data_IF_493257056230
#
_entry.id   IF_493257056230
#
_cell.length_a   1.000
_cell.length_b   1.000
_cell.length_c   1.000
_cell.angle_alpha   90.00
_cell.angle_beta   90.00
_cell.angle_gamma   90.00
#
_symmetry.space_group_name_H-M   'P 1'
#
loop_
_entity.id
_entity.type
_entity.pdbx_description
1 polymer ?
#
# COMPACT_ATOMS: atom_id res chain seq x y z
N UNK A 1 -2.08 9.95 3.81
CA UNK A 1 -0.97 9.80 2.68
C UNK A 1 -0.26 11.03 1.50
N UNK A 2 -0.88 11.40 1.07
CA UNK A 2 -0.81 12.54 -0.14
C UNK A 2 -0.35 13.84 0.76
N UNK A 3 -1.19 14.38 1.72
CA UNK A 3 -1.00 15.44 2.29
C UNK A 3 0.42 15.53 3.25
N UNK A 4 0.58 14.00 3.45
CA UNK A 4 2.02 13.92 4.24
C UNK A 4 3.12 13.94 3.13
N UNK A 5 3.36 13.67 1.96
CA UNK A 5 4.24 13.53 0.97
C UNK A 5 4.23 15.06 0.62
N UNK A 6 3.33 15.69 0.46
CA UNK A 6 3.40 17.31 0.10
C UNK A 6 3.97 18.08 1.44
N UNK A 7 4.06 17.86 2.28
CA UNK A 7 4.64 18.45 3.37
C UNK A 7 6.32 17.80 3.83
N UNK A 8 6.18 16.62 3.40
CA UNK A 8 7.58 16.03 3.05
C UNK A 8 8.80 16.85 1.88
N UNK A 9 7.70 17.13 0.67
CA UNK A 9 8.90 18.11 -0.10
C UNK A 9 8.98 19.17 -0.19
N UNK A 10 7.63 20.28 0.78
CA UNK A 10 7.91 21.54 0.91
C UNK A 10 8.62 21.69 2.37
N UNK A 11 8.55 21.10 3.70
CA UNK A 11 9.07 21.54 4.43
C UNK A 11 9.87 20.84 5.38
N UNK A 12 11.34 20.03 4.08
CA UNK A 12 12.02 18.84 4.52
C UNK A 12 13.06 19.23 5.82
N UNK A 13 13.03 20.59 6.02
CA UNK A 13 14.35 21.07 6.55
C UNK A 13 13.85 21.61 8.13
N UNK A 14 12.53 21.26 8.16
CA UNK A 14 11.56 21.57 9.77
C UNK A 14 11.22 20.53 10.18
N UNK A 15 11.80 20.14 11.21
CA UNK A 15 11.50 18.66 12.14
C UNK A 15 10.29 18.45 12.55
N UNK A 16 9.81 19.23 12.91
CA UNK A 16 8.80 19.21 13.72
C UNK A 16 7.15 19.10 12.78
N UNK A 17 7.48 19.76 11.35
CA UNK A 17 6.94 18.80 10.06
C UNK A 17 6.95 18.01 10.01
N UNK A 18 7.88 17.46 9.76
CA UNK A 18 8.41 16.50 9.33
C UNK A 18 7.61 15.04 10.38
N UNK A 19 7.70 15.27 11.72
CA UNK A 19 6.64 14.38 12.40
C UNK A 19 5.36 14.41 12.21
N UNK A 20 5.03 15.70 12.15
CA UNK A 20 3.26 16.12 11.63
C UNK A 20 2.94 15.09 10.41
N UNK A 21 4.33 14.82 9.66
CA UNK A 21 3.72 14.59 8.10
C UNK A 21 4.22 13.10 8.25
N UNK A 22 5.26 12.10 8.97
CA UNK A 22 4.86 10.91 10.00
C UNK A 22 3.40 10.52 9.94
N UNK A 23 2.98 11.19 10.84
CA UNK A 23 1.82 10.80 11.50
C UNK A 23 0.18 10.86 9.93
N UNK A 24 0.65 11.82 9.88
CA UNK A 24 -0.05 11.97 8.66
C UNK A 24 -0.14 10.72 7.28
N UNK A 25 0.97 10.41 7.22
CA UNK A 25 1.46 9.05 6.57
C UNK A 25 1.33 7.84 6.87
N UNK A 26 1.06 7.80 8.40
CA UNK A 26 0.83 6.50 9.39
C UNK A 26 -0.56 5.89 9.24
N UNK A 27 -1.06 7.14 9.83
CA UNK A 27 -2.43 7.22 10.34
C UNK A 27 -3.43 6.58 9.03
N UNK A 28 -3.26 6.90 7.71
CA UNK A 28 -3.95 6.31 6.36
C UNK A 28 -3.68 4.48 6.14
N UNK A 29 -2.41 4.38 6.26
CA UNK A 29 -1.78 3.28 5.85
C UNK A 29 -2.57 1.89 7.08
N UNK A 30 -2.77 2.65 8.28
CA UNK A 30 -3.39 1.23 9.24
C UNK A 30 -5.08 0.96 8.40
N UNK A 31 -5.33 1.90 7.58
CA UNK A 31 -6.60 1.75 7.54
C UNK A 31 -6.71 1.06 5.96
N UNK A 32 -5.91 1.54 5.13
CA UNK A 32 -5.71 0.89 3.89
C UNK A 32 -5.21 -0.67 4.25
N UNK A 33 -4.61 -0.84 5.09
CA UNK A 33 -4.40 -2.23 5.24
C UNK A 33 -5.68 -3.18 5.82
N UNK A 34 -6.05 -2.58 6.68
CA UNK A 34 -7.55 -2.79 6.83
C UNK A 34 -8.59 -3.01 6.03
N UNK A 35 -8.81 -2.52 4.95
CA UNK A 35 -9.64 -2.44 3.88
C UNK A 35 -9.17 -4.03 3.03
N UNK A 36 -7.78 -3.78 2.64
CA UNK A 36 -7.34 -5.04 2.15
C UNK A 36 -7.25 -6.09 2.90
N UNK A 37 -7.92 -6.45 4.08
CA UNK A 37 -7.81 -7.15 5.12
C UNK A 37 -9.33 -8.22 4.41
N UNK A 38 -10.12 -6.96 4.31
CA UNK A 38 -11.72 -6.78 4.29
C UNK A 38 -11.76 -7.46 3.14
N UNK A 39 -11.60 -6.81 2.72
CA UNK A 39 -11.48 -7.47 0.59
C UNK A 39 -11.27 -8.49 0.31
N UNK A 40 -9.87 -9.07 1.47
CA UNK A 40 -9.93 -10.35 0.77
C UNK A 40 -10.35 -11.60 1.90
N UNK A 41 -11.01 -11.48 2.54
CA UNK A 41 -12.02 -12.17 3.44
C UNK A 41 -13.16 -12.25 2.50
N UNK A 42 -14.03 -11.17 2.04
CA UNK A 42 -15.07 -11.38 1.29
C UNK A 42 -14.78 -12.03 -0.06
N UNK A 43 -13.55 -11.83 -0.77
CA UNK A 43 -13.26 -13.22 -2.03
C UNK A 43 -13.18 -14.14 -1.68
N UNK A 44 -13.07 -15.26 -0.23
CA UNK A 44 -13.15 -16.16 0.37
C UNK A 44 -14.78 -16.59 0.46
N UNK A 45 -15.67 -15.75 0.77
CA UNK A 45 -17.40 -15.87 0.14
C UNK A 45 -17.55 -16.00 -0.95
N UNK A 46 -16.87 -15.09 -1.90
CA UNK A 46 -17.18 -15.36 -3.08
C UNK A 46 -16.58 -15.90 -3.97
N UNK A 47 -15.19 -17.05 -3.56
CA UNK A 47 -14.76 -17.94 -3.64
C UNK A 47 -15.24 -19.38 -3.48
N UNK A 48 -16.07 -19.36 -2.42
CA UNK A 48 -16.95 -20.46 -2.41
C UNK A 48 -18.08 -20.46 -2.97
N UNK A 49 -19.05 -19.05 -3.17
CA UNK A 49 -20.08 -19.26 -4.34
C UNK A 49 -19.77 -19.85 -5.54
N UNK A 50 -18.79 -19.40 -6.17
CA UNK A 50 -18.53 -20.13 -7.47
C UNK A 50 -17.69 -21.19 -7.33
N UNK A 51 -16.62 -22.23 -6.34
CA UNK A 51 -16.18 -23.39 -6.14
C UNK A 51 -16.71 -24.17 -5.59
N UNK A 52 -17.81 -23.87 -4.86
CA UNK A 52 -18.35 -24.91 -3.59
C UNK A 52 -17.75 -25.33 -2.57
N UNK A 53 -16.10 -24.88 -2.73
CA UNK A 53 -15.32 -25.34 -1.74
C UNK A 53 -14.92 -24.12 -0.58
N UNK A 54 -14.47 -24.20 0.64
CA UNK A 54 -14.22 -23.20 1.00
C UNK A 54 -13.15 -23.30 1.53
N UNK A 55 -12.15 -22.40 1.03
CA UNK A 55 -10.68 -21.94 0.82
C UNK A 55 -10.14 -21.54 1.89
N UNK A 56 -10.43 -21.16 3.09
CA UNK A 56 -10.05 -20.26 3.77
C UNK A 56 -8.67 -20.10 4.12
N UNK A 57 -7.86 -21.49 4.20
CA UNK A 57 -6.47 -21.16 5.01
C UNK A 57 -5.48 -21.03 3.17
N UNK A 58 -6.03 -21.62 2.62
CA UNK A 58 -4.96 -21.20 0.86
C UNK A 58 -5.20 -19.44 0.68
N UNK A 59 -6.34 -19.35 1.04
CA UNK A 59 -6.39 -17.46 0.56
C UNK A 59 -6.08 -16.78 1.42
N UNK A 60 -6.27 -17.30 2.75
CA UNK A 60 -5.74 -16.53 4.29
C UNK A 60 -4.01 -16.40 3.87
N UNK A 61 -3.49 -17.26 3.55
CA UNK A 61 -1.79 -17.48 3.58
C UNK A 61 -1.80 -16.88 2.94
N UNK A 62 -2.02 -16.63 1.70
CA UNK A 62 -1.17 -15.33 0.56
C UNK A 62 -0.98 -14.37 0.87
N UNK A 63 -1.86 -13.72 2.33
CA UNK A 63 -1.82 -12.58 2.57
C UNK A 63 -0.34 -12.37 3.18
N UNK A 64 -0.54 -12.60 4.20
CA UNK A 64 1.19 -12.84 4.79
C UNK A 64 2.53 -12.96 3.88
N UNK A 65 2.26 -13.73 2.77
CA UNK A 65 3.17 -14.05 1.66
C UNK A 65 3.22 -12.67 0.77
N UNK A 66 2.21 -12.17 0.49
CA UNK A 66 2.55 -10.75 -0.40
C UNK A 66 2.63 -9.79 0.25
N UNK A 67 2.54 -9.18 2.13
CA UNK A 67 3.37 -8.53 2.67
C UNK A 67 4.93 -8.37 2.89
N UNK A 68 4.93 -9.90 2.94
CA UNK A 68 6.50 -10.15 2.74
C UNK A 68 7.13 -10.32 1.85
N UNK A 69 6.80 -10.32 0.55
CA UNK A 69 7.67 -9.86 -0.75
C UNK A 69 7.50 -8.79 -1.04
N UNK A 70 6.64 -7.91 -0.64
CA UNK A 70 6.12 -6.36 -0.90
C UNK A 70 7.14 -5.41 -0.09
N UNK A 71 7.65 -6.11 1.21
CA UNK A 71 8.39 -5.63 2.18
C UNK A 71 9.82 -6.13 1.49
N UNK A 72 10.10 -7.25 1.19
CA UNK A 72 11.46 -7.79 0.90
C UNK A 72 11.57 -6.31 -0.71
N UNK A 73 10.70 -6.34 -1.49
CA UNK A 73 11.02 -5.25 -2.97
C UNK A 73 11.02 -4.02 -1.90
N UNK A 74 10.48 -3.27 -1.21
CA UNK A 74 10.67 -2.80 -0.75
C UNK A 74 11.43 -2.25 0.19
N UNK A 75 12.06 -2.90 0.58
CA UNK A 75 13.48 -2.54 1.50
C UNK A 75 14.87 -2.71 0.46
N UNK A 76 14.86 -3.46 -0.77
CA UNK A 76 15.64 -3.78 -1.88
C UNK A 76 15.75 -2.13 -2.79
N UNK A 77 14.77 -1.90 -2.98
CA UNK A 77 14.53 -0.38 -3.41
C UNK A 77 14.98 0.42 -2.90
N UNK A 78 14.27 0.89 -1.26
CA UNK A 78 15.36 1.77 -0.56
C UNK A 78 16.62 1.56 -0.19
N UNK A 79 17.37 0.42 -0.53
CA UNK A 79 18.92 0.25 -0.24
C UNK A 79 19.52 0.48 -1.63
N UNK A 80 19.12 0.55 -2.28
CA UNK A 80 19.56 0.63 -4.50
C UNK A 80 19.50 2.02 -4.12
N UNK A 81 18.53 2.45 -4.04
CA UNK A 81 17.97 4.30 -3.83
C UNK A 81 19.29 5.11 -2.70
N UNK A 82 19.77 4.35 -1.95
CA UNK A 82 20.63 4.83 -0.84
C UNK A 82 21.62 5.25 -1.20
N UNK A 83 22.42 3.73 -1.99
CA UNK A 83 23.53 3.58 -2.79
C UNK A 83 23.63 4.51 -4.20
N UNK A 84 22.62 4.68 -5.12
CA UNK A 84 22.70 5.62 -5.91
C UNK A 84 22.82 6.97 -5.78
N UNK A 85 22.23 7.45 -4.80
CA UNK A 85 22.12 8.73 -3.95
C UNK A 85 23.42 9.13 -2.88
N UNK A 86 24.31 8.28 -2.60
CA UNK A 86 25.44 8.04 -2.19
C UNK A 86 25.17 8.41 -0.56
N UNK A 87 23.93 8.30 0.22
CA UNK A 87 24.02 8.16 1.29
C UNK A 87 23.88 6.69 1.81
N UNK A 88 25.10 6.26 1.74
CA UNK A 88 25.40 4.78 2.83
C UNK A 88 26.03 4.83 3.93
N UNK A 89 26.45 4.25 4.52
CA UNK A 89 27.41 4.07 5.92
C UNK A 89 28.30 4.39 5.86
N UNK A 90 28.84 5.78 6.73
CA UNK A 90 30.33 6.74 6.85
C UNK A 90 30.16 7.19 5.43
N UNK A 91 29.44 8.06 4.69
CA UNK A 91 28.98 9.70 4.00
C UNK A 91 29.10 10.22 4.80
N UNK A 92 29.48 11.50 4.52
CA UNK A 92 29.45 12.65 5.34
C UNK A 92 28.54 13.45 4.75
N UNK A 93 27.52 13.79 5.61
CA UNK A 93 26.06 14.57 4.93
C UNK A 93 26.65 16.18 4.28
N UNK A 94 27.98 16.30 4.87
CA UNK A 94 28.56 17.62 3.69
C UNK A 94 28.88 17.79 2.69
N UNK A 95 29.05 16.48 2.28
CA UNK A 95 29.98 15.76 1.35
C UNK A 95 28.42 15.34 0.24
N UNK A 96 27.37 15.43 0.53
CA UNK A 96 26.21 15.21 -0.32
C UNK A 96 26.41 16.46 -1.47
N UNK A 97 26.01 16.08 -2.61
CA UNK A 97 26.10 17.16 -3.88
C UNK A 97 24.44 17.10 -3.74
N UNK A 98 24.08 18.52 -4.67
CA UNK A 98 23.25 18.38 -5.00
C UNK A 98 22.51 17.98 -5.71
N UNK A 99 22.90 16.78 -7.09
CA UNK A 99 22.17 15.94 -7.67
C UNK A 99 22.01 14.79 -6.45
N UNK A 100 23.45 14.27 -5.75
CA UNK A 100 22.35 13.37 -4.52
C UNK A 100 21.69 13.33 -3.91
N UNK A 101 20.99 14.58 -3.55
CA UNK A 101 19.84 15.11 -2.70
C UNK A 101 18.77 14.75 -3.81
N UNK A 102 18.93 15.24 -4.65
CA UNK A 102 17.62 15.27 -6.34
C UNK A 102 17.41 14.09 -6.66
N UNK A 103 18.68 12.73 -6.69
CA UNK A 103 18.26 11.50 -7.08
C UNK A 103 17.49 10.80 -5.75
N UNK A 104 17.79 11.38 -4.54
CA UNK A 104 17.27 10.68 -3.20
C UNK A 104 15.72 11.16 -3.30
N UNK A 105 15.66 12.37 -3.53
CA UNK A 105 14.25 12.87 -3.16
C UNK A 105 13.29 12.42 -4.59
N UNK A 106 13.68 12.29 -5.54
CA UNK A 106 12.65 11.89 -6.75
C UNK A 106 12.58 10.14 -6.65
N UNK A 107 13.26 9.81 -6.24
CA UNK A 107 13.24 8.32 -5.38
C UNK A 107 12.71 7.92 -4.16
N UNK A 108 12.67 8.74 -3.38
CA UNK A 108 11.79 8.48 -1.86
C UNK A 108 10.48 9.18 -1.97
N UNK A 109 10.59 10.50 -2.79
CA UNK A 109 9.46 10.69 -2.47
C UNK A 109 8.34 11.10 -3.86
N UNK A 110 8.79 11.45 -5.22
CA UNK A 110 8.14 11.26 -6.46
C UNK A 110 7.50 10.31 -6.97
N UNK A 111 8.24 8.86 -6.88
CA UNK A 111 8.48 8.03 -7.91
C UNK A 111 6.52 7.39 -6.63
N UNK A 112 7.22 7.07 -5.22
CA UNK A 112 6.28 7.01 -4.56
C UNK A 112 4.37 7.75 -4.54
N UNK A 113 4.84 8.39 -4.25
CA UNK A 113 3.68 9.66 -5.02
C UNK A 113 2.84 9.75 -6.29
N UNK A 114 3.81 9.64 -7.02
CA UNK A 114 3.03 8.99 -8.66
C UNK A 114 2.27 7.69 -8.55
N UNK A 115 3.06 7.10 -8.05
CA UNK A 115 2.37 5.01 -7.66
C UNK A 115 1.48 5.10 -7.05
N UNK A 116 1.12 6.19 -5.84
CA UNK A 116 0.11 5.78 -4.92
C UNK A 116 -0.93 6.66 -5.47
N UNK A 117 -0.99 7.68 -6.58
CA UNK A 117 -2.14 8.30 -7.62
C UNK A 117 -2.60 7.51 -8.60
N UNK A 118 -1.38 7.05 -8.89
CA UNK A 118 -2.10 6.34 -9.66
C UNK A 118 -2.64 4.83 -9.57
N UNK A 119 -2.46 3.99 -8.17
CA UNK A 119 -3.10 2.96 -7.33
C UNK A 119 -4.65 3.47 -6.86
N UNK A 120 -4.34 4.62 -6.49
CA UNK A 120 -5.86 5.39 -6.26
C UNK A 120 -6.72 5.59 -7.69
N UNK A 121 -6.09 6.08 -8.77
CA UNK A 121 -7.01 5.99 -9.68
C UNK A 121 -7.55 4.44 -10.83
N UNK A 122 -6.50 3.88 -10.32
CA UNK A 122 -6.61 1.89 -10.97
C UNK A 122 -7.99 1.59 -10.00
N UNK A 123 -7.54 1.99 -8.59
CA UNK A 123 -8.64 1.89 -7.83
C UNK A 123 -9.99 1.99 -7.81
N UNK A 124 -9.89 3.38 -8.08
CA UNK A 124 -11.58 4.18 -7.97
C UNK A 124 -12.41 4.06 -9.41
N UNK A 125 -11.23 3.45 -10.90
CA UNK A 125 -11.99 3.32 -12.15
C UNK A 125 -11.98 1.49 -11.94
N UNK A 126 -11.69 1.09 -11.34
CA UNK A 126 -11.63 -0.64 -11.92
C UNK A 126 -12.29 -1.44 -10.47
N UNK A 127 -12.42 -0.61 -8.93
CA UNK A 127 -13.08 -1.47 -8.42
C UNK A 127 -14.52 -1.22 -8.52
N UNK A 128 -15.03 -2.32 -9.16
CA UNK A 128 -16.87 -2.02 -9.18
C UNK A 128 -17.38 -3.09 -7.95
N UNK A 129 -17.09 -2.94 -6.57
CA UNK A 129 -17.65 -3.92 -5.87
C UNK A 129 -17.86 -2.33 -5.03
N UNK A 130 -19.09 -2.34 -5.15
CA UNK A 130 -19.85 -1.42 -4.14
C UNK A 130 -20.58 -2.25 -3.65
N UNK A 131 -21.04 -1.70 -1.84
CA UNK A 131 -22.34 -2.31 -1.00
C UNK A 131 -23.24 -3.39 -1.55
N UNK A 132 -23.71 -2.65 -2.90
CA UNK A 132 -24.46 -3.08 -3.53
C UNK A 132 -24.31 -4.73 -4.11
N UNK A 133 -23.28 -4.99 -5.03
CA UNK A 133 -22.93 -5.86 -5.30
C UNK A 133 -22.40 -6.81 -4.23
N UNK A 134 -21.95 -6.45 -2.67
CA UNK A 134 -21.79 -7.23 -2.00
C UNK A 134 -22.88 -7.93 -1.25
N UNK A 135 -23.37 -7.44 -1.13
CA UNK A 135 -24.93 -7.36 -0.87
C UNK A 135 -26.15 -8.39 -1.62
N UNK A 136 -25.47 -8.61 -2.81
CA UNK A 136 -26.10 -9.49 -3.67
C UNK A 136 -25.75 -10.57 -3.89
N UNK A 137 -24.22 -10.86 -3.71
CA UNK A 137 -23.63 -11.83 -3.40
C UNK A 137 -23.84 -12.94 -2.15
N UNK A 138 -23.93 -11.94 -0.99
CA UNK A 138 -24.30 -12.53 0.21
C UNK A 138 -25.48 -12.96 -0.21
N UNK A 139 -27.06 -12.26 -0.79
CA UNK A 139 -28.42 -12.87 -1.02
C UNK A 139 -28.13 -13.75 -1.83
N UNK A 140 -27.17 -14.25 -2.97
CA UNK A 140 -27.66 -15.50 -3.70
C UNK A 140 -26.78 -16.72 -2.84
N UNK A 141 -26.02 -16.23 -1.76
CA UNK A 141 -25.36 -17.40 -1.11
C UNK A 141 -26.30 -17.81 -0.17
N UNK A 142 -26.91 -17.16 0.66
CA UNK A 142 -27.96 -17.85 1.62
C UNK A 142 -28.91 -18.12 0.79
N UNK A 143 -29.26 -18.43 -0.57
CA UNK A 143 -30.53 -18.67 -0.99
C UNK A 143 -29.86 -20.27 -1.25
N UNK A 144 -29.07 -20.02 -1.92
CA UNK A 144 -28.28 -21.31 -2.49
C UNK A 144 -27.91 -22.07 -1.19
N UNK A 145 -27.54 -21.93 -0.32
CA UNK A 145 -27.22 -22.82 1.18
C UNK A 145 -28.80 -22.80 1.41
N UNK A 146 -30.20 -22.22 1.80
CA UNK A 146 -30.89 -22.94 2.00
C UNK A 146 -31.64 -23.80 1.18
N UNK A 147 -31.48 -23.53 -0.37
CA UNK A 147 -31.90 -24.92 -1.11
C UNK A 147 -31.16 -25.75 -1.05
N UNK A 148 -29.68 -26.18 -0.63
CA UNK A 148 -29.10 -27.40 -0.87
C UNK A 148 -29.35 -27.99 0.91
#
# INVERSE_FOLDING_TARGET
MIAAYILFILFPQNLALVYVALVLFYTPNTFIQMTAILALTDSIEYGQLKTGQRNEAVTLSVRPMLDKIAGALSNSIVGAVAVAAAMTNGADPNSLTAQNIQTFNTAAFYVPLAIIVCSFLAFFFKVSISEKEHAKIVKELEEKLASA
#
